data_IF_072900427248
#
_entry.id   IF_072900427248
#
_cell.length_a   1.000
_cell.length_b   1.000
_cell.length_c   1.000
_cell.angle_alpha   90.00
_cell.angle_beta   90.00
_cell.angle_gamma   90.00
#
_symmetry.space_group_name_H-M   'P 1'
#
loop_
_entity.id
_entity.type
_entity.pdbx_description
1 polymer ?
#
# COMPACT_ATOMS: atom_id res chain seq x y z
N UNK A 1 22.21 0.07 -6.86
CA UNK A 1 20.86 0.10 -6.15
C UNK A 1 21.04 -1.19 -5.13
N UNK A 2 21.55 -1.25 -4.10
CA UNK A 2 22.01 -2.17 -3.09
C UNK A 2 21.08 -2.26 -1.81
N UNK A 3 20.35 -1.32 -1.30
CA UNK A 3 19.82 -1.48 -0.71
C UNK A 3 18.38 -1.71 -0.50
N UNK A 4 18.47 -3.22 -0.22
CA UNK A 4 16.63 -3.34 -0.01
C UNK A 4 15.49 -3.05 0.35
N UNK A 5 14.54 -2.52 -0.41
CA UNK A 5 13.45 -2.46 0.13
C UNK A 5 12.65 -2.56 1.08
N UNK A 6 12.53 -1.80 2.54
CA UNK A 6 11.52 -2.18 3.79
C UNK A 6 10.29 -2.35 3.09
N UNK A 7 9.24 -3.06 3.21
CA UNK A 7 7.81 -2.61 3.18
C UNK A 7 7.33 -2.94 4.95
N UNK A 8 7.63 -2.47 5.45
CA UNK A 8 7.33 -2.68 6.76
C UNK A 8 6.63 -1.03 7.46
N UNK A 9 5.33 -1.43 8.18
CA UNK A 9 4.45 -0.54 8.39
C UNK A 9 4.87 0.65 9.31
N UNK A 10 6.18 0.49 9.70
CA UNK A 10 6.79 1.39 10.61
C UNK A 10 7.40 2.89 9.86
N UNK A 11 7.60 2.48 7.99
CA UNK A 11 8.62 3.40 7.44
C UNK A 11 7.27 4.10 6.53
N UNK A 12 6.72 3.31 6.22
CA UNK A 12 5.77 3.21 5.01
C UNK A 12 4.22 2.93 4.96
N UNK A 13 3.44 2.67 3.97
CA UNK A 13 2.29 1.62 4.46
C UNK A 13 1.81 1.58 3.01
N UNK A 14 1.13 0.59 2.44
CA UNK A 14 0.23 0.79 0.89
C UNK A 14 -0.88 1.84 0.89
N UNK A 15 -0.97 2.76 0.17
CA UNK A 15 -2.23 3.55 0.28
C UNK A 15 -2.91 3.59 -1.30
N UNK A 16 -3.62 3.37 -1.61
CA UNK A 16 -4.59 3.93 -2.59
C UNK A 16 -5.25 5.40 -3.38
N UNK A 17 -5.06 5.62 -4.51
CA UNK A 17 -5.11 6.54 -5.42
C UNK A 17 -6.41 6.30 -6.33
N UNK A 18 -7.12 7.60 -6.10
CA UNK A 18 -8.00 7.79 -7.28
C UNK A 18 -6.96 8.64 -8.38
N UNK A 19 -7.79 9.02 -9.62
CA UNK A 19 -6.84 10.07 -10.82
C UNK A 19 -6.90 10.94 -10.32
N UNK A 20 -7.70 11.59 -9.47
CA UNK A 20 -7.20 13.25 -9.19
C UNK A 20 -6.51 13.37 -7.49
N UNK A 21 -5.99 12.25 -7.26
CA UNK A 21 -4.81 12.08 -6.03
C UNK A 21 -5.55 12.12 -4.77
N UNK A 22 -6.88 11.95 -4.52
CA UNK A 22 -7.54 11.43 -3.24
C UNK A 22 -6.88 10.42 -2.68
N UNK A 23 -6.44 10.30 -1.81
CA UNK A 23 -6.41 9.18 -0.81
C UNK A 23 -6.78 8.25 -0.07
N UNK A 24 -6.60 7.27 -0.12
CA UNK A 24 -7.35 5.69 0.58
C UNK A 24 -6.22 5.08 1.72
N UNK A 25 -6.35 4.77 2.71
CA UNK A 25 -5.85 4.48 4.02
C UNK A 25 -6.00 2.93 3.64
N UNK A 26 -4.77 2.14 4.16
CA UNK A 26 -5.41 0.62 4.04
C UNK A 26 -5.45 0.75 5.27
N UNK A 27 -6.78 -0.27 5.38
CA UNK A 27 -7.15 -1.03 6.69
C UNK A 27 -6.99 -2.48 7.28
N UNK A 28 -6.58 -3.51 5.99
CA UNK A 28 -5.90 -4.56 6.65
C UNK A 28 -5.06 -4.95 5.36
N UNK A 29 -3.57 -5.06 5.78
CA UNK A 29 -2.63 -5.50 4.92
C UNK A 29 -2.29 -7.17 5.17
N UNK A 30 -2.18 -8.01 4.36
CA UNK A 30 -1.94 -9.55 4.55
C UNK A 30 -0.05 -9.58 4.82
N UNK A 31 0.64 -10.47 6.02
CA UNK A 31 1.66 -9.93 5.90
C UNK A 31 2.53 -10.34 4.90
N UNK A 32 2.26 -11.36 3.77
CA UNK A 32 2.59 -11.91 2.97
C UNK A 32 3.12 -10.21 2.07
N UNK A 33 2.67 -9.70 1.87
CA UNK A 33 3.16 -7.90 1.54
C UNK A 33 4.01 -7.62 2.03
N UNK A 34 4.45 -7.68 3.32
CA UNK A 34 5.47 -6.61 4.35
C UNK A 34 6.98 -7.63 4.69
N UNK A 35 7.63 -6.70 4.67
CA UNK A 35 9.38 -7.26 4.42
C UNK A 35 9.89 -6.95 3.68
N UNK A 36 11.26 -7.59 3.89
CA UNK A 36 12.65 -6.98 2.74
C UNK A 36 12.19 -7.56 1.56
N UNK A 37 12.03 -6.88 0.53
CA UNK A 37 12.07 -7.28 -1.05
C UNK A 37 13.55 -7.40 -1.69
N UNK A 38 14.18 -8.87 -1.41
CA UNK A 38 15.28 -9.22 -2.09
C UNK A 38 15.72 -9.71 -2.86
N UNK A 39 14.96 -10.91 -2.97
CA UNK A 39 14.74 -11.93 -3.91
C UNK A 39 13.68 -12.34 -4.32
N UNK A 40 12.58 -11.91 -3.97
CA UNK A 40 11.56 -12.48 -4.71
C UNK A 40 10.54 -11.43 -4.54
N UNK A 41 9.60 -11.34 -5.82
CA UNK A 41 8.05 -10.25 -5.56
C UNK A 41 7.44 -11.68 -4.64
N UNK A 42 6.72 -10.52 -3.82
CA UNK A 42 5.55 -10.96 -2.52
C UNK A 42 4.16 -9.95 -3.32
N UNK A 43 3.38 -11.42 -3.05
CA UNK A 43 1.85 -11.49 -3.91
C UNK A 43 1.18 -11.58 -2.34
N UNK A 44 -0.05 -11.31 -2.42
CA UNK A 44 -1.31 -10.91 -1.29
C UNK A 44 -2.29 -9.85 -1.59
N UNK A 45 -2.86 -9.68 -0.46
CA UNK A 45 -3.99 -8.81 -0.41
C UNK A 45 -3.90 -7.75 0.13
N UNK A 46 -4.64 -6.36 0.20
CA UNK A 46 -4.89 -5.53 0.77
C UNK A 46 -6.30 -4.93 0.68
N UNK A 47 -6.75 -4.43 1.91
CA UNK A 47 -8.06 -3.79 1.93
C UNK A 47 -7.45 -2.24 2.37
N UNK A 48 -8.50 -1.22 1.15
CA UNK A 48 -9.12 -0.31 1.71
C UNK A 48 -10.15 0.46 1.86
N UNK A 49 -10.22 1.85 3.02
CA UNK A 49 -11.55 1.92 3.27
C UNK A 49 -11.52 3.49 3.30
N UNK A 50 -13.02 4.00 2.70
CA UNK A 50 -13.29 5.49 3.15
C UNK A 50 -14.64 5.51 3.87
N UNK A 51 -14.81 6.34 4.48
CA UNK A 51 -16.00 7.07 5.25
C UNK A 51 -17.15 7.06 4.61
N UNK A 52 -17.34 7.10 2.93
CA UNK A 52 -17.92 6.89 1.77
C UNK A 52 -17.83 5.93 0.59
N UNK A 53 -18.40 5.76 -0.36
CA UNK A 53 -18.20 5.15 -1.74
C UNK A 53 -17.07 6.05 -2.26
N UNK A 54 -16.28 6.78 -1.87
CA UNK A 54 -15.06 6.95 -2.84
C UNK A 54 -14.15 6.06 -3.29
N UNK A 55 -13.64 5.60 -2.57
CA UNK A 55 -12.66 4.36 -2.42
C UNK A 55 -12.83 3.63 -3.76
N UNK A 56 -14.29 3.60 -3.76
CA UNK A 56 -14.44 2.76 -5.25
C UNK A 56 -13.70 3.16 -6.65
N UNK A 57 -13.37 4.73 -6.50
CA UNK A 57 -12.64 5.14 -7.58
C UNK A 57 -11.62 5.60 -8.14
N UNK A 58 -10.85 4.16 -6.44
CA UNK A 58 -9.45 4.15 -6.53
C UNK A 58 -8.68 3.23 -7.75
N UNK A 59 -7.63 4.20 -8.25
CA UNK A 59 -7.27 3.07 -9.94
C UNK A 59 -5.75 2.63 -9.51
N UNK A 60 -5.08 2.97 -8.73
CA UNK A 60 -3.70 2.96 -8.21
C UNK A 60 -3.28 2.56 -6.76
N UNK A 61 -2.45 1.37 -6.54
CA UNK A 61 -1.59 1.14 -5.03
C UNK A 61 -0.25 2.03 -5.13
N UNK A 62 0.15 2.81 -4.13
CA UNK A 62 1.79 2.88 -4.40
C UNK A 62 1.92 2.75 -2.66
N UNK A 63 2.97 2.05 -2.38
CA UNK A 63 3.80 2.21 -1.25
C UNK A 63 4.19 3.69 -0.91
N UNK A 64 3.19 4.31 0.50
CA UNK A 64 3.70 5.50 0.38
C UNK A 64 4.55 5.88 2.36
N UNK A 65 5.46 6.85 2.12
CA UNK A 65 6.00 7.06 3.41
C UNK A 65 5.00 7.86 4.34
N UNK A 66 3.75 8.42 3.38
CA UNK A 66 3.06 9.12 4.22
C UNK A 66 1.77 8.34 4.45
N UNK A 67 1.76 7.98 6.02
CA UNK A 67 1.12 7.18 6.26
C UNK A 67 0.03 8.22 7.73
#
# INVERSE_FOLDING_TARGET
>A
MDQPIELTGDVACYKAFDEKGKEFDGRLVQAELLGILKDSPKAGEATFVSDDESVYNAKFVKWSSQC
#
